data_IF_380912749435
#
_entry.id   IF_380912749435
#
_cell.length_a   1.000
_cell.length_b   1.000
_cell.length_c   1.000
_cell.angle_alpha   90.00
_cell.angle_beta   90.00
_cell.angle_gamma   90.00
#
_symmetry.space_group_name_H-M   'P 1'
#
loop_
_entity.id
_entity.type
_entity.pdbx_description
1 polymer ?
#
# COMPACT_ATOMS: atom_id res chain seq x y z
N UNK A 1 -77.66 -30.92 16.27
CA UNK A 1 -76.86 -30.72 15.19
C UNK A 1 -76.11 -29.39 14.74
N UNK A 2 -75.37 -29.44 15.31
CA UNK A 2 -74.38 -28.23 15.04
C UNK A 2 -73.11 -27.69 14.39
N UNK A 3 -73.23 -26.98 13.49
CA UNK A 3 -72.56 -26.31 12.27
C UNK A 3 -71.36 -26.02 12.90
N UNK A 4 -70.20 -24.97 12.76
CA UNK A 4 -68.95 -24.92 12.95
C UNK A 4 -68.70 -23.92 11.56
N UNK A 5 -68.71 -22.71 11.53
CA UNK A 5 -68.24 -21.69 10.61
C UNK A 5 -66.95 -21.72 9.94
N UNK A 6 -66.49 -21.22 9.10
CA UNK A 6 -65.91 -21.46 8.06
C UNK A 6 -64.35 -20.60 8.01
N UNK A 7 -63.37 -21.46 7.92
CA UNK A 7 -61.89 -21.05 7.60
C UNK A 7 -61.26 -20.51 6.49
N UNK A 8 -62.07 -19.88 5.90
CA UNK A 8 -62.05 -19.02 4.74
C UNK A 8 -61.10 -17.65 4.57
N UNK A 9 -61.08 -17.17 5.49
CA UNK A 9 -60.86 -15.79 5.77
C UNK A 9 -59.15 -15.66 6.23
N UNK A 10 -58.72 -16.66 6.72
CA UNK A 10 -57.22 -16.21 7.23
C UNK A 10 -56.63 -16.76 6.89
N UNK A 11 -56.31 -17.49 5.27
CA UNK A 11 -55.39 -17.61 3.92
C UNK A 11 -55.23 -16.30 3.52
N UNK A 12 -56.17 -15.82 3.05
CA UNK A 12 -55.74 -14.48 2.42
C UNK A 12 -54.40 -13.06 2.53
N UNK A 13 -54.58 -13.77 4.24
CA UNK A 13 -53.57 -12.87 5.22
C UNK A 13 -52.68 -13.09 5.26
N UNK A 14 -51.93 -14.27 4.73
CA UNK A 14 -51.08 -14.55 5.14
C UNK A 14 -49.58 -14.64 3.44
N UNK A 15 -50.85 -14.66 2.10
CA UNK A 15 -49.80 -14.34 1.02
C UNK A 15 -49.28 -13.24 0.43
N UNK A 16 -50.40 -11.76 1.30
CA UNK A 16 -49.67 -10.62 1.17
C UNK A 16 -48.58 -10.04 2.17
N UNK A 17 -47.90 -10.33 2.89
CA UNK A 17 -46.87 -10.14 4.44
C UNK A 17 -45.39 -10.81 3.33
N UNK A 18 -45.50 -11.93 2.64
CA UNK A 18 -44.17 -12.55 2.26
C UNK A 18 -43.78 -11.67 0.88
N UNK A 19 -44.70 -10.59 0.28
CA UNK A 19 -43.94 -9.49 -0.89
C UNK A 19 -43.86 -8.66 -0.58
N UNK A 20 -43.87 -7.85 0.74
CA UNK A 20 -43.07 -6.68 1.22
C UNK A 20 -41.72 -7.06 1.86
N UNK A 21 -41.03 -8.53 1.99
CA UNK A 21 -39.51 -8.51 2.25
C UNK A 21 -38.57 -8.94 1.13
N UNK A 22 -38.28 -7.95 0.14
CA UNK A 22 -37.10 -7.55 -0.45
C UNK A 22 -36.03 -7.58 0.31
N UNK A 23 -34.80 -8.20 0.37
CA UNK A 23 -33.90 -8.29 0.85
C UNK A 23 -33.78 -6.55 0.24
N UNK A 24 -33.56 -5.39 1.27
CA UNK A 24 -32.68 -4.06 0.88
C UNK A 24 -30.88 -4.53 0.63
N UNK A 25 -30.87 -4.85 -0.27
CA UNK A 25 -29.28 -5.14 -0.83
C UNK A 25 -28.09 -4.15 -0.06
N UNK A 26 -27.75 -4.04 1.44
CA UNK A 26 -27.27 -3.00 1.86
C UNK A 26 -26.03 -3.05 1.59
N UNK A 27 -25.37 -1.77 1.59
CA UNK A 27 -24.23 -1.28 0.98
C UNK A 27 -23.42 -1.76 2.14
N UNK A 28 -22.47 -2.89 2.34
CA UNK A 28 -21.66 -3.09 3.22
C UNK A 28 -20.27 -2.34 2.94
N UNK A 29 -20.11 -1.77 4.69
CA UNK A 29 -18.73 -1.15 4.50
C UNK A 29 -17.84 -2.15 5.08
N UNK A 30 -16.57 -2.56 3.94
CA UNK A 30 -15.32 -3.46 4.22
C UNK A 30 -14.29 -2.73 4.51
N UNK A 31 -13.42 -3.09 5.31
CA UNK A 31 -11.81 -2.85 5.22
C UNK A 31 -11.07 -3.79 4.70
N UNK A 32 -9.98 -3.66 4.28
CA UNK A 32 -8.87 -4.83 3.83
C UNK A 32 -7.27 -4.30 3.96
N UNK A 33 -6.41 -5.07 4.77
CA UNK A 33 -5.04 -4.62 4.72
C UNK A 33 -4.04 -4.96 3.54
N UNK A 34 -3.90 -4.27 2.77
CA UNK A 34 -2.43 -4.44 2.09
C UNK A 34 -1.03 -5.14 2.64
N UNK A 35 -0.58 -6.64 2.10
CA UNK A 35 0.81 -6.62 2.78
C UNK A 35 1.45 -6.43 2.10
N UNK A 36 2.78 -6.25 2.89
CA UNK A 36 3.60 -5.72 2.34
C UNK A 36 4.48 -6.67 1.03
N UNK A 37 4.22 -6.79 0.00
CA UNK A 37 4.73 -7.63 -0.93
C UNK A 37 6.13 -7.59 -1.42
N UNK A 38 6.86 -6.37 -1.46
CA UNK A 38 8.16 -6.36 -1.52
C UNK A 38 8.99 -4.57 -1.47
N UNK A 39 10.18 -4.53 -1.26
CA UNK A 39 10.51 -3.25 -0.61
C UNK A 39 11.99 -3.42 -0.95
N UNK A 40 12.61 -2.08 -1.71
CA UNK A 40 13.55 -1.72 -2.02
C UNK A 40 14.22 -0.35 -1.76
N UNK A 41 15.80 -0.11 -1.01
CA UNK A 41 16.51 0.83 -1.69
C UNK A 41 17.46 0.80 -2.50
N UNK A 42 17.30 1.63 -3.75
CA UNK A 42 18.38 2.06 -4.68
C UNK A 42 19.23 3.10 -4.37
N UNK A 43 20.89 2.88 -4.79
CA UNK A 43 21.87 3.82 -4.18
C UNK A 43 22.44 4.80 -5.44
N UNK A 44 22.69 6.06 -5.53
CA UNK A 44 22.46 6.68 -6.37
C UNK A 44 24.82 6.98 -6.35
N UNK A 45 24.91 6.96 -5.32
CA UNK A 45 27.07 6.18 -5.19
C UNK A 45 27.12 4.37 -5.21
N UNK A 46 26.10 3.80 -5.44
CA UNK A 46 26.51 2.31 -6.18
C UNK A 46 25.07 1.85 -6.75
N UNK A 47 25.17 2.58 -8.11
CA UNK A 47 24.12 2.32 -8.97
C UNK A 47 23.71 1.00 -9.40
N UNK A 48 24.78 -0.24 -9.40
CA UNK A 48 23.97 -1.30 -8.84
C UNK A 48 23.93 -2.22 -8.20
N UNK A 49 23.46 -1.66 -7.11
CA UNK A 49 23.39 -2.37 -5.89
C UNK A 49 21.81 -1.73 -5.39
N UNK A 50 21.64 -2.35 -4.29
CA UNK A 50 20.12 -2.32 -3.75
C UNK A 50 20.73 -2.44 -2.13
N UNK A 51 19.34 -2.45 -1.58
CA UNK A 51 19.30 -2.72 -0.09
C UNK A 51 18.83 -3.97 0.35
N UNK A 52 18.78 -4.54 -0.64
CA UNK A 52 18.12 -6.31 -0.38
C UNK A 52 17.18 -6.31 0.36
N UNK A 53 16.80 -7.68 1.37
CA UNK A 53 16.08 -7.85 2.23
C UNK A 53 15.86 -7.14 3.19
N UNK A 54 15.89 -6.20 4.18
CA UNK A 54 16.11 -5.49 5.04
C UNK A 54 14.41 -4.96 5.22
N UNK A 55 13.80 -5.17 6.57
CA UNK A 55 12.47 -4.47 6.81
C UNK A 55 12.52 -3.10 7.28
N UNK A 56 13.95 -2.46 6.38
CA UNK A 56 13.95 -1.04 6.49
C UNK A 56 14.03 -0.22 5.27
N UNK A 57 13.39 0.93 4.85
CA UNK A 57 13.92 1.97 3.55
C UNK A 57 13.99 2.92 4.06
N UNK A 58 15.52 3.30 3.47
CA UNK A 58 15.91 4.54 3.00
C UNK A 58 15.64 5.41 2.02
N UNK A 59 15.41 6.64 2.19
CA UNK A 59 15.18 7.71 1.47
C UNK A 59 15.59 9.14 1.23
N UNK A 60 16.19 9.80 0.42
CA UNK A 60 16.88 11.22 0.80
C UNK A 60 18.03 11.29 0.52
N UNK A 61 18.55 12.13 0.75
CA UNK A 61 20.38 12.49 0.51
C UNK A 61 21.22 12.04 1.81
N UNK A 62 22.39 11.37 1.87
CA UNK A 62 23.22 10.52 2.80
C UNK A 62 24.10 11.77 3.48
N UNK A 63 23.87 13.13 3.09
CA UNK A 63 24.86 14.37 3.48
C UNK A 63 26.00 14.41 2.35
N UNK A 64 25.77 14.01 1.21
CA UNK A 64 26.95 14.14 0.20
C UNK A 64 26.44 14.43 -1.57
N UNK A 65 27.10 15.05 -1.90
CA UNK A 65 26.14 15.04 -3.69
C UNK A 65 26.90 13.68 -4.33
N UNK A 66 25.86 13.17 -5.12
CA UNK A 66 25.70 11.87 -5.54
C UNK A 66 25.39 10.36 -4.48
N UNK A 67 24.98 10.67 -3.16
CA UNK A 67 24.29 9.93 -2.05
C UNK A 67 22.88 9.69 -2.14
N UNK A 68 22.07 10.56 -2.99
CA UNK A 68 20.88 9.93 -3.07
C UNK A 68 20.21 8.30 -2.39
N UNK A 69 19.27 8.13 -1.58
CA UNK A 69 18.39 6.94 -1.94
C UNK A 69 17.22 7.21 -2.13
N UNK A 70 16.64 5.99 -2.69
CA UNK A 70 15.40 6.04 -3.17
C UNK A 70 14.56 5.06 -2.26
N UNK A 71 13.36 4.61 -2.32
CA UNK A 71 12.61 4.08 -1.39
C UNK A 71 11.84 2.92 -3.12
N UNK A 72 11.13 1.75 -2.80
CA UNK A 72 10.29 1.39 -3.85
C UNK A 72 9.63 0.11 -2.53
N UNK A 73 8.46 0.30 -2.68
CA UNK A 73 7.19 -0.31 -2.23
C UNK A 73 6.18 -1.25 -2.88
N UNK A 74 6.13 -2.31 -3.00
CA UNK A 74 4.88 -3.27 -3.29
C UNK A 74 4.03 -3.52 -2.32
N UNK A 75 2.55 -3.43 -2.56
CA UNK A 75 2.06 -4.34 -1.84
C UNK A 75 1.03 -4.91 -2.42
N UNK A 76 0.51 -6.31 -1.94
CA UNK A 76 -0.68 -6.81 -2.25
C UNK A 76 -1.74 -6.28 -1.65
N UNK A 77 -2.70 -6.11 -2.84
CA UNK A 77 -4.08 -5.32 -2.13
C UNK A 77 -5.02 -6.77 -2.10
N UNK A 78 -5.60 -6.80 -1.06
CA UNK A 78 -7.27 -7.65 -1.32
C UNK A 78 -8.01 -7.07 -2.43
N UNK A 79 -8.44 -7.94 -3.14
CA UNK A 79 -10.18 -8.07 -4.18
C UNK A 79 -10.77 -7.02 -3.67
N UNK A 80 -11.46 -5.77 -4.04
CA UNK A 80 -12.53 -4.74 -4.43
C UNK A 80 -13.44 -5.71 -4.97
N UNK A 81 -14.66 -5.80 -4.02
CA UNK A 81 -15.42 -6.32 -4.65
C UNK A 81 -16.11 -5.42 -6.07
N UNK A 82 -16.80 -6.05 -7.36
CA UNK A 82 -17.22 -5.16 -8.13
C UNK A 82 -18.61 -4.47 -7.49
N UNK A 83 -18.49 -2.99 -7.91
CA UNK A 83 -19.27 -2.34 -7.66
C UNK A 83 -19.30 -1.57 -6.16
N UNK A 84 -18.12 -2.01 -5.69
CA UNK A 84 -17.74 -1.24 -4.54
C UNK A 84 -17.01 0.19 -4.60
N UNK A 85 -17.78 0.68 -4.03
CA UNK A 85 -16.90 2.02 -3.74
C UNK A 85 -15.37 2.65 -2.99
N UNK A 86 -14.82 2.69 -3.11
CA UNK A 86 -13.50 3.26 -2.22
C UNK A 86 -13.84 4.33 -1.78
N UNK A 87 -13.73 4.76 -0.29
CA UNK A 87 -14.19 5.76 0.38
C UNK A 87 -12.51 6.19 0.86
N UNK A 88 -11.43 5.34 1.31
CA UNK A 88 -10.59 5.84 1.65
C UNK A 88 -9.41 4.91 1.32
N UNK A 89 -8.33 4.83 1.16
CA UNK A 89 -6.98 4.42 1.04
C UNK A 89 -5.67 5.16 1.90
N UNK A 90 -5.25 4.93 2.96
CA UNK A 90 -4.20 5.37 3.88
C UNK A 90 -2.92 4.27 3.58
N UNK A 91 -1.95 4.96 3.32
CA UNK A 91 -0.38 4.63 3.51
C UNK A 91 0.02 5.45 4.68
N UNK A 92 0.63 4.64 5.65
CA UNK A 92 1.57 4.76 6.82
C UNK A 92 2.64 4.44 6.71
N UNK A 93 3.53 5.18 6.73
CA UNK A 93 5.09 4.73 6.54
C UNK A 93 5.70 5.71 8.40
N UNK A 94 6.37 4.86 9.25
CA UNK A 94 7.19 5.21 10.57
C UNK A 94 8.75 5.68 9.61
N UNK A 95 8.71 7.00 10.43
CA UNK A 95 10.25 7.19 10.50
C UNK A 95 10.96 7.07 11.49
N UNK A 96 11.92 5.75 11.59
CA UNK A 96 12.36 5.30 12.42
C UNK A 96 13.87 5.93 12.94
N UNK A 97 14.42 6.56 11.91
CA UNK A 97 15.88 7.09 11.89
C UNK A 97 16.34 8.26 10.27
N UNK A 98 17.24 9.46 11.32
CA UNK A 98 16.95 10.27 10.21
C UNK A 98 18.72 10.48 10.29
N UNK A 99 19.26 10.72 9.15
CA UNK A 99 21.02 10.86 9.45
C UNK A 99 21.52 12.21 9.77
N UNK A 100 21.52 12.24 10.79
CA UNK A 100 21.92 13.69 11.18
C UNK A 100 23.13 14.25 11.04
N UNK A 101 23.77 14.43 9.74
CA UNK A 101 24.87 14.70 9.50
C UNK A 101 24.70 16.08 8.93
N UNK A 102 25.34 17.39 9.88
CA UNK A 102 24.81 18.70 9.67
C UNK A 102 23.64 19.12 10.49
N UNK A 103 22.64 18.94 11.31
CA UNK A 103 21.70 18.98 11.93
C UNK A 103 20.71 18.53 10.78
N UNK A 104 19.58 18.08 11.40
CA UNK A 104 19.01 17.30 10.58
C UNK A 104 17.47 18.48 9.77
N UNK A 105 18.33 18.22 8.55
CA UNK A 105 17.58 19.39 7.83
C UNK A 105 15.82 18.98 7.50
N UNK A 106 15.13 20.15 7.44
CA UNK A 106 13.52 19.69 6.88
C UNK A 106 13.48 18.99 5.23
N UNK A 107 13.03 18.15 5.36
CA UNK A 107 12.87 17.43 3.50
C UNK A 107 11.32 17.39 3.20
N UNK A 108 11.37 17.06 2.11
CA UNK A 108 10.38 16.90 1.47
C UNK A 108 10.02 15.72 0.90
N UNK A 109 9.06 14.59 1.24
CA UNK A 109 9.09 13.01 1.09
C UNK A 109 8.37 13.41 -0.10
N UNK A 110 8.69 12.72 -1.15
CA UNK A 110 7.84 12.55 -2.87
C UNK A 110 7.35 11.16 -2.74
N UNK A 111 5.84 10.94 -2.35
CA UNK A 111 5.19 9.23 -3.02
C UNK A 111 4.92 9.65 -4.56
N UNK A 112 5.41 8.58 -5.02
CA UNK A 112 4.96 8.22 -6.80
C UNK A 112 4.62 6.79 -6.86
N UNK A 113 3.29 6.77 -7.76
CA UNK A 113 3.27 5.69 -8.45
C UNK A 113 4.37 4.70 -9.09
N UNK A 114 4.57 3.85 -9.01
CA UNK A 114 5.39 2.77 -10.01
C UNK A 114 4.68 2.18 -10.76
N UNK A 115 5.17 2.39 -11.93
CA UNK A 115 4.13 2.03 -13.38
C UNK A 115 4.86 0.88 -14.19
N UNK A 116 5.99 0.48 -13.81
CA UNK A 116 6.65 -0.70 -14.72
C UNK A 116 6.85 -2.09 -13.93
N UNK A 117 6.70 -2.99 -13.53
CA UNK A 117 7.35 -3.89 -13.04
C UNK A 117 8.63 -3.84 -12.35
N UNK A 118 9.25 -4.50 -10.91
CA UNK A 118 10.14 -4.66 -10.83
C UNK A 118 10.07 -5.61 -9.68
N UNK A 119 11.72 -5.98 -9.68
CA UNK A 119 11.78 -7.11 -8.09
C UNK A 119 12.52 -7.07 -7.25
N UNK A 120 12.10 -7.74 -6.19
CA UNK A 120 13.21 -7.50 -5.21
C UNK A 120 13.99 -8.11 -5.45
N UNK A 121 15.52 -7.10 -4.53
CA UNK A 121 16.74 -7.67 -4.17
C UNK A 121 16.69 -8.93 -3.59
N UNK A 122 17.32 -9.62 -3.96
CA UNK A 122 18.02 -10.91 -3.04
C UNK A 122 18.97 -10.74 -2.48
N UNK A 123 18.96 -11.00 -0.81
CA UNK A 123 20.17 -10.47 -0.10
C UNK A 123 19.82 -10.01 1.23
N UNK A 124 21.36 -9.76 2.09
CA UNK A 124 21.80 -8.92 2.92
C UNK A 124 23.04 -8.16 2.84
N UNK A 125 23.07 -7.16 2.72
CA UNK A 125 24.07 -6.01 2.81
C UNK A 125 24.88 -6.53 4.20
N UNK A 126 25.90 -5.75 4.49
CA UNK A 126 26.93 -5.58 5.90
C UNK A 126 26.00 -4.52 6.57
N UNK A 127 25.66 -3.15 6.19
CA UNK A 127 24.98 -2.48 6.50
C UNK A 127 23.40 -1.91 6.42
N UNK A 128 22.52 -2.45 6.92
CA UNK A 128 20.70 -2.32 7.01
C UNK A 128 20.98 -1.36 5.24
N UNK A 129 19.67 -1.13 4.92
CA UNK A 129 18.78 -0.77 3.46
C UNK A 129 19.59 0.44 2.91
N UNK A 130 20.04 1.09 4.07
CA UNK A 130 20.89 2.44 4.17
C UNK A 130 22.41 2.51 3.21
N UNK A 131 23.12 1.11 3.72
CA UNK A 131 24.29 1.07 3.21
C UNK A 131 24.55 0.19 2.18
N UNK A 132 25.16 1.16 1.07
CA UNK A 132 26.05 0.26 -0.06
C UNK A 132 26.02 -1.25 0.30
N UNK A 133 25.46 -2.01 0.12
CA UNK A 133 25.73 -3.43 -0.38
C UNK A 133 26.35 -3.99 -1.73
N UNK A 134 26.67 -5.03 -2.08
CA UNK A 134 27.25 -5.65 -3.06
C UNK A 134 25.73 -5.57 -4.09
N UNK A 135 26.58 -5.58 -5.19
CA UNK A 135 25.16 -5.99 -6.20
C UNK A 135 24.75 -7.14 -6.28
N UNK A 136 23.13 -6.48 -6.05
CA UNK A 136 22.78 -7.68 -6.10
C UNK A 136 20.94 -7.65 -7.08
N UNK A 137 21.04 -9.09 -7.30
CA UNK A 137 20.19 -9.18 -8.52
C UNK A 137 18.48 -8.54 -8.05
N UNK A 138 18.10 -7.61 -9.36
CA UNK A 138 16.75 -6.99 -8.58
C UNK A 138 17.02 -5.37 -8.74
N UNK A 139 16.08 -4.52 -8.66
CA UNK A 139 15.40 -3.14 -8.79
C UNK A 139 17.10 -2.47 -8.26
N UNK A 140 17.58 -1.42 -9.02
CA UNK A 140 18.77 -1.05 -8.48
C UNK A 140 18.60 0.34 -9.61
N UNK A 141 19.57 1.23 -9.29
CA UNK A 141 19.22 2.79 -9.90
C UNK A 141 19.53 2.50 -11.02
N UNK A 142 20.48 1.90 -12.08
CA UNK A 142 20.88 1.91 -13.28
C UNK A 142 19.49 1.34 -13.97
N UNK A 143 18.74 0.61 -13.12
CA UNK A 143 17.36 0.02 -13.72
C UNK A 143 16.47 -0.41 -13.05
N UNK A 144 16.07 1.74 -12.66
CA UNK A 144 15.39 2.39 -11.86
C UNK A 144 13.49 2.01 -12.82
N UNK A 145 13.02 1.35 -12.03
CA UNK A 145 11.22 1.26 -12.24
C UNK A 145 10.91 2.72 -13.26
N UNK A 146 9.85 2.64 -14.54
CA UNK A 146 9.21 4.17 -14.50
C UNK A 146 8.03 4.38 -13.22
N UNK A 147 8.09 5.82 -13.32
CA UNK A 147 7.18 6.38 -12.09
C UNK A 147 6.67 7.01 -13.08
N UNK A 148 5.21 7.41 -12.32
CA UNK A 148 4.37 8.96 -12.53
C UNK A 148 5.55 9.97 -12.58
N UNK A 149 4.77 10.73 -13.33
CA UNK A 149 5.63 12.10 -13.34
C UNK A 149 5.36 12.76 -12.19
N UNK A 150 3.84 13.08 -12.02
CA UNK A 150 3.60 13.83 -10.58
C UNK A 150 3.50 13.08 -9.36
N UNK A 151 4.10 13.40 -8.65
CA UNK A 151 4.28 12.92 -7.43
C UNK A 151 2.15 12.62 -6.77
N UNK A 152 2.17 11.26 -5.94
CA UNK A 152 0.74 11.09 -5.93
C UNK A 152 0.24 11.47 -4.42
N UNK A 153 1.92 12.31 -3.62
CA UNK A 153 1.45 12.68 -2.08
C UNK A 153 3.04 12.73 -1.75
N UNK A 154 2.80 14.21 -1.12
CA UNK A 154 4.29 14.53 -0.50
C UNK A 154 4.11 15.17 1.06
N UNK A 155 5.30 14.93 1.93
CA UNK A 155 4.93 14.70 3.16
C UNK A 155 6.41 15.80 3.96
N UNK A 156 6.05 16.67 4.62
CA UNK A 156 7.01 17.50 5.05
C UNK A 156 7.70 16.50 6.23
N UNK A 157 9.77 16.45 6.06
CA UNK A 157 9.68 15.94 7.18
C UNK A 157 10.67 17.16 8.61
N UNK A 158 10.05 17.28 9.86
CA UNK A 158 10.72 17.62 10.46
C UNK A 158 12.28 17.68 10.49
N UNK A 159 13.40 18.22 10.22
CA UNK A 159 15.10 18.70 10.66
C UNK A 159 15.23 17.51 11.89
#
# INVERSE_FOLDING_TARGET
>A
MKTRPSNALQLLSLALCSLLCAPLAQAQAGSGAGVLAAEATVFEDSPGANGGGYSDICVGNLGSAGSTRRAYVSFDLPDIPAGATITRVELSLQQVRVRRQGGGKPATLQLRRVTSAWQEGMGGGQRAACGGGSNMAGVDWDGAPTNQEAPSGTANLPG
#
